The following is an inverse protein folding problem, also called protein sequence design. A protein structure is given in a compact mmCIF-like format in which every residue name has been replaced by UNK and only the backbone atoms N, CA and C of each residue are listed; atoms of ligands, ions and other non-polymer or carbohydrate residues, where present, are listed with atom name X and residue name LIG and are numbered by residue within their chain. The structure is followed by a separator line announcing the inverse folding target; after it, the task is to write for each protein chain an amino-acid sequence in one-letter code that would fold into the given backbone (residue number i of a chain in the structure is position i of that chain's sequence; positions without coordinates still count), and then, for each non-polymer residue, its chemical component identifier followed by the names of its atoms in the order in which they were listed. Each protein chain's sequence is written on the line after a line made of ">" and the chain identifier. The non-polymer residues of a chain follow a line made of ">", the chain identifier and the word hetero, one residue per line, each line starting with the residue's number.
data_IF_288502360324
#
_entry.id   IF_288502360324
#
_cell.length_a   1.000
_cell.length_b   1.000
_cell.length_c   1.000
_cell.angle_alpha   90.00
_cell.angle_beta   90.00
_cell.angle_gamma   90.00
#
_symmetry.space_group_name_H-M   'P 1'
#
loop_
_entity.id
_entity.type
_entity.pdbx_description
1 polymer ?
#
# COMPACT_ATOMS: atom_id res chain seq x y z
N UNK A 1 61.27 -21.77 -16.61
CA UNK A 1 59.58 -21.52 -16.67
C UNK A 1 59.44 -19.94 -16.14
N UNK A 2 58.94 -19.41 -16.99
CA UNK A 2 59.21 -17.87 -16.01
C UNK A 2 57.46 -18.38 -15.73
N UNK A 3 57.17 -18.06 -14.25
CA UNK A 3 56.18 -17.81 -13.97
C UNK A 3 55.56 -16.32 -14.18
N UNK A 4 54.40 -16.38 -15.42
CA UNK A 4 53.94 -14.70 -15.16
C UNK A 4 53.28 -14.72 -13.93
N UNK A 5 53.92 -13.87 -12.94
CA UNK A 5 53.61 -13.37 -12.03
C UNK A 5 52.54 -11.89 -12.40
N UNK A 6 50.86 -11.92 -11.54
CA UNK A 6 51.15 -10.41 -12.46
C UNK A 6 51.83 -9.32 -12.06
N UNK A 7 51.10 -8.45 -13.18
CA UNK A 7 52.07 -7.31 -13.19
C UNK A 7 51.25 -6.25 -12.14
N UNK A 8 52.28 -5.13 -11.70
CA UNK A 8 51.62 -3.82 -10.83
C UNK A 8 50.26 -3.77 -10.92
N UNK A 9 50.02 -3.95 -12.21
CA UNK A 9 48.36 -3.55 -12.61
C UNK A 9 46.91 -4.03 -12.47
N UNK A 10 47.56 -5.62 -11.99
CA UNK A 10 47.04 -7.12 -11.98
C UNK A 10 46.69 -7.04 -10.21
N UNK A 11 47.72 -6.10 -9.62
CA UNK A 11 47.51 -6.36 -8.05
C UNK A 11 46.44 -4.63 -7.74
N UNK A 12 45.05 -5.81 -6.61
CA UNK A 12 44.52 -4.62 -6.59
C UNK A 12 44.79 -3.60 -5.92
N UNK A 13 44.52 -2.66 -6.15
CA UNK A 13 44.43 -1.20 -5.37
C UNK A 13 44.35 -1.56 -3.90
N UNK A 14 44.85 -0.42 -2.98
CA UNK A 14 44.40 -0.46 -1.48
C UNK A 14 42.66 -0.18 -1.81
N UNK A 15 41.94 0.50 -2.91
CA UNK A 15 40.41 0.71 -2.80
C UNK A 15 40.17 -0.36 -2.80
N UNK A 16 40.60 -1.19 -4.17
CA UNK A 16 40.11 -2.55 -4.31
C UNK A 16 39.70 -3.56 -3.47
N UNK A 17 41.15 -3.49 -2.40
CA UNK A 17 40.22 -4.40 -1.26
C UNK A 17 39.72 -3.88 -0.14
N UNK A 18 39.40 -2.54 -0.21
CA UNK A 18 38.52 -2.02 0.51
C UNK A 18 37.26 -1.99 0.12
N UNK A 19 36.92 -2.19 -1.12
CA UNK A 19 35.47 -2.18 -1.70
C UNK A 19 35.07 -3.73 -1.17
N UNK A 20 36.00 -4.83 -1.28
CA UNK A 20 36.10 -6.32 -1.40
C UNK A 20 35.51 -6.28 0.32
N UNK A 21 36.09 -5.77 0.76
CA UNK A 21 36.22 -6.31 2.33
C UNK A 21 34.95 -5.99 2.97
N UNK A 22 34.69 -4.51 2.31
CA UNK A 22 33.64 -3.58 2.77
C UNK A 22 31.99 -4.38 2.02
N UNK A 23 31.98 -5.47 0.74
CA UNK A 23 31.10 -6.21 0.69
C UNK A 23 31.40 -7.67 1.49
N UNK A 24 32.11 -8.16 1.99
CA UNK A 24 32.00 -8.89 3.45
C UNK A 24 31.45 -8.50 4.02
N UNK A 25 31.31 -7.38 4.59
CA UNK A 25 30.98 -7.01 5.80
C UNK A 25 29.50 -6.56 5.53
N UNK A 26 29.30 -6.16 4.31
CA UNK A 26 27.66 -5.95 4.06
C UNK A 26 27.04 -7.63 3.97
N UNK A 27 28.00 -8.71 3.63
CA UNK A 27 27.05 -10.19 3.52
C UNK A 27 27.04 -10.44 4.99
N UNK A 28 28.06 -10.31 6.12
CA UNK A 28 28.08 -10.55 7.24
C UNK A 28 26.96 -10.13 7.49
N UNK A 29 27.15 -8.88 7.47
CA UNK A 29 25.32 -8.15 8.49
C UNK A 29 24.36 -8.60 7.49
N UNK A 30 24.14 -9.50 6.96
CA UNK A 30 22.86 -9.84 5.93
C UNK A 30 22.10 -8.23 4.80
N UNK A 31 22.86 -7.76 4.10
CA UNK A 31 22.49 -6.85 3.80
C UNK A 31 23.57 -7.77 1.75
N UNK A 32 22.75 -7.25 1.08
CA UNK A 32 22.96 -7.31 -0.63
C UNK A 32 22.78 -6.61 -1.17
N UNK A 33 23.62 -5.76 -2.52
CA UNK A 33 23.57 -4.76 -3.34
C UNK A 33 22.59 -5.43 -3.79
N UNK A 34 21.73 -4.55 -4.63
CA UNK A 34 20.57 -4.02 -5.47
C UNK A 34 21.22 -4.11 -6.94
N UNK A 35 21.35 -5.26 -7.61
CA UNK A 35 21.76 -5.31 -8.68
C UNK A 35 20.76 -5.33 -9.78
N UNK A 36 21.12 -4.45 -10.79
CA UNK A 36 20.37 -4.38 -11.78
C UNK A 36 21.05 -5.23 -12.96
N UNK A 37 20.20 -6.12 -13.76
CA UNK A 37 21.08 -6.93 -14.96
C UNK A 37 20.98 -5.60 -16.37
N UNK A 38 21.57 -5.46 -16.83
CA UNK A 38 22.22 -4.86 -17.97
C UNK A 38 22.55 -5.64 -19.22
N UNK A 39 23.02 -4.87 -20.26
CA UNK A 39 23.97 -5.52 -21.29
C UNK A 39 25.40 -5.46 -21.40
N UNK A 40 25.62 -4.95 -20.17
CA UNK A 40 27.29 -4.78 -20.09
C UNK A 40 27.46 -5.93 -18.81
N UNK A 41 26.22 -6.66 -18.04
CA UNK A 41 26.94 -7.18 -16.59
C UNK A 41 25.26 -6.77 -15.73
N UNK A 42 26.13 -6.65 -13.94
CA UNK A 42 24.66 -6.01 -13.68
C UNK A 42 25.71 -4.96 -12.79
N UNK A 43 25.27 -3.60 -13.05
CA UNK A 43 25.26 -2.41 -12.52
C UNK A 43 24.43 -2.63 -10.77
N UNK A 44 25.06 -1.49 -10.13
CA UNK A 44 24.94 -1.60 -8.59
C UNK A 44 24.51 -0.08 -8.06
N UNK A 45 23.19 0.26 -8.12
CA UNK A 45 22.84 1.59 -7.52
C UNK A 45 22.86 2.11 -6.57
N UNK A 46 24.03 1.41 -5.42
CA UNK A 46 24.02 2.13 -4.40
C UNK A 46 22.95 1.33 -2.94
N UNK A 47 21.82 1.13 -3.86
CA UNK A 47 20.79 0.81 -2.86
C UNK A 47 20.86 -0.96 -1.96
N UNK A 48 21.16 -1.16 -1.15
CA UNK A 48 21.00 -2.26 -0.28
C UNK A 48 19.47 -3.12 0.35
N UNK A 49 19.59 -4.42 -0.08
CA UNK A 49 18.73 -4.89 0.08
C UNK A 49 19.15 -5.72 1.81
N UNK A 50 17.93 -5.94 2.80
CA UNK A 50 18.84 -6.71 3.87
C UNK A 50 17.20 -7.62 4.30
N UNK A 51 18.04 -8.54 5.14
CA UNK A 51 17.41 -9.15 6.03
C UNK A 51 16.34 -8.76 7.35
N UNK A 52 15.48 -8.18 7.10
CA UNK A 52 14.71 -7.50 8.04
C UNK A 52 14.66 -8.12 9.35
N UNK A 53 14.36 -9.85 9.83
CA UNK A 53 14.02 -10.17 10.84
C UNK A 53 15.15 -11.18 10.98
N UNK A 54 14.67 -12.18 12.55
CA UNK A 54 15.79 -13.00 12.82
C UNK A 54 15.59 -14.52 12.11
N UNK A 55 15.19 -14.35 10.79
CA UNK A 55 15.24 -16.22 9.95
C UNK A 55 15.81 -15.32 8.88
N UNK A 56 16.83 -15.44 8.26
CA UNK A 56 17.20 -15.29 7.02
C UNK A 56 16.35 -15.99 5.98
N UNK A 57 15.91 -17.01 5.88
CA UNK A 57 14.96 -17.91 5.28
C UNK A 57 13.47 -17.24 4.98
N UNK A 58 12.52 -16.53 5.64
CA UNK A 58 11.48 -15.87 6.02
C UNK A 58 11.39 -15.01 4.44
N UNK A 59 10.64 -15.56 3.55
CA UNK A 59 10.28 -14.65 1.95
C UNK A 59 9.60 -13.08 2.63
N UNK A 60 9.21 -12.82 3.48
CA UNK A 60 8.93 -11.79 3.60
C UNK A 60 9.52 -10.60 4.65
N UNK A 61 10.41 -10.80 5.04
CA UNK A 61 11.37 -10.28 5.51
C UNK A 61 12.27 -9.48 4.74
N UNK A 62 12.10 -8.90 3.90
CA UNK A 62 12.98 -8.07 2.68
C UNK A 62 12.79 -6.74 3.00
N UNK A 63 13.87 -6.18 3.75
CA UNK A 63 13.89 -4.37 3.63
C UNK A 63 14.75 -3.99 2.78
N UNK A 64 13.72 -3.16 1.59
CA UNK A 64 13.47 -2.34 0.60
C UNK A 64 13.43 -0.77 0.83
N UNK A 65 14.09 -0.52 -0.19
CA UNK A 65 13.41 1.39 -0.67
C UNK A 65 12.11 1.33 -0.58
N UNK A 66 11.42 0.30 -0.99
CA UNK A 66 9.67 0.14 -1.09
C UNK A 66 9.16 -0.45 0.10
N UNK A 67 9.56 -1.04 0.65
CA UNK A 67 9.01 -2.08 1.65
C UNK A 67 9.19 -1.13 3.29
N UNK A 68 10.76 -0.95 3.46
CA UNK A 68 11.27 0.03 4.80
C UNK A 68 11.59 1.27 4.58
N UNK A 69 11.56 1.83 3.11
CA UNK A 69 12.08 2.93 3.27
C UNK A 69 11.28 4.44 3.90
N UNK A 70 11.73 5.23 4.50
CA UNK A 70 11.34 6.06 5.46
C UNK A 70 9.89 6.89 4.95
N UNK A 71 9.77 7.02 3.81
CA UNK A 71 8.67 8.21 3.27
C UNK A 71 7.77 7.11 3.08
N UNK A 72 8.07 5.99 2.22
CA UNK A 72 6.72 4.69 2.31
C UNK A 72 6.32 4.14 3.27
N UNK A 73 7.04 3.92 4.61
CA UNK A 73 6.28 3.16 5.44
C UNK A 73 5.65 4.52 6.42
N UNK A 74 5.80 5.89 6.77
CA UNK A 74 5.82 6.92 6.95
C UNK A 74 4.26 7.29 6.23
N UNK A 75 4.28 7.21 5.14
CA UNK A 75 2.36 7.06 4.29
C UNK A 75 1.59 6.34 4.79
N UNK A 76 2.37 4.93 4.34
CA UNK A 76 1.48 3.74 4.88
C UNK A 76 0.91 3.40 6.40
N UNK A 77 1.73 4.09 7.27
CA UNK A 77 1.51 4.09 8.70
C UNK A 77 0.58 4.84 9.24
N UNK A 78 0.59 6.43 8.08
CA UNK A 78 -0.62 7.37 8.61
C UNK A 78 -1.84 7.54 8.11
N UNK A 79 -1.79 6.28 6.92
CA UNK A 79 -2.94 5.66 6.33
C UNK A 79 -4.47 5.20 7.46
N UNK A 80 -5.67 5.46 7.10
CA UNK A 80 -6.39 5.86 8.22
C UNK A 80 -6.98 4.37 8.84
N UNK A 81 -6.31 3.08 8.02
CA UNK A 81 -6.11 1.34 8.14
C UNK A 81 -4.91 1.42 9.23
N UNK A 82 -3.88 1.92 9.34
CA UNK A 82 -2.81 1.51 9.91
C UNK A 82 -2.63 2.79 11.16
N UNK A 83 -3.03 3.76 10.72
CA UNK A 83 -2.86 5.02 11.71
C UNK A 83 -2.94 4.42 13.45
N UNK A 84 -2.18 4.89 14.56
CA UNK A 84 -1.88 4.68 15.77
C UNK A 84 -3.36 5.70 15.89
N UNK A 85 -3.68 5.38 17.23
CA UNK A 85 -4.76 6.19 18.17
C UNK A 85 -6.18 6.21 17.36
N UNK A 86 -6.30 5.69 16.30
CA UNK A 86 -7.86 5.45 15.84
C UNK A 86 -9.01 4.80 16.06
N UNK A 87 -9.96 5.04 16.31
CA UNK A 87 -10.96 4.10 17.16
C UNK A 87 -11.67 3.59 15.70
N UNK A 88 -12.10 2.28 16.03
CA UNK A 88 -12.76 1.91 14.27
C UNK A 88 -13.25 2.25 13.88
N UNK A 89 -14.43 3.25 14.43
CA UNK A 89 -15.48 4.01 13.35
C UNK A 89 -14.50 4.83 12.81
N UNK A 90 -13.66 5.88 13.57
CA UNK A 90 -13.06 6.52 12.61
C UNK A 90 -12.40 6.19 11.56
N UNK A 91 -11.90 4.80 11.36
CA UNK A 91 -11.01 4.69 10.37
C UNK A 91 -12.42 3.94 9.32
N UNK A 92 -13.49 3.59 10.10
CA UNK A 92 -14.35 3.54 8.89
C UNK A 92 -14.62 4.62 8.07
N UNK A 93 -15.46 5.37 9.03
CA UNK A 93 -15.86 6.93 8.56
C UNK A 93 -14.59 7.58 7.41
N UNK A 94 -13.56 7.31 7.13
CA UNK A 94 -12.29 7.82 6.35
C UNK A 94 -12.19 6.78 5.52
N UNK A 95 -11.94 5.93 5.59
CA UNK A 95 -12.10 5.17 4.29
C UNK A 95 -13.26 4.76 3.75
N UNK A 96 -14.71 4.86 4.03
CA UNK A 96 -15.72 4.92 3.78
C UNK A 96 -15.79 6.63 2.80
N UNK A 97 -15.47 7.21 3.65
CA UNK A 97 -15.91 8.81 2.66
C UNK A 97 -15.18 8.43 1.54
N UNK A 98 -13.34 8.29 1.18
CA UNK A 98 -12.70 8.19 0.45
C UNK A 98 -13.08 7.25 -0.66
N UNK A 99 -13.74 6.08 -0.58
CA UNK A 99 -14.07 5.02 -1.32
C UNK A 99 -15.86 5.72 -2.02
N UNK A 100 -16.35 5.99 -1.69
CA UNK A 100 -17.48 6.80 -2.06
C UNK A 100 -17.58 7.68 -3.03
N UNK A 101 -16.54 8.73 -2.69
CA UNK A 101 -16.26 10.02 -2.87
C UNK A 101 -15.66 9.44 -4.77
N UNK A 102 -14.94 8.33 -4.98
CA UNK A 102 -13.65 8.76 -5.93
C UNK A 102 -14.72 7.41 -7.06
N UNK A 103 -15.72 6.16 -6.38
CA UNK A 103 -16.43 5.21 -6.84
C UNK A 103 -17.66 6.09 -8.03
N UNK A 104 -17.84 6.93 -7.69
CA UNK A 104 -18.82 7.68 -8.54
C UNK A 104 -18.30 8.12 -9.96
N UNK A 105 -17.03 8.44 -9.91
CA UNK A 105 -16.34 8.93 -11.71
C UNK A 105 -16.64 7.90 -12.64
N UNK A 106 -15.66 7.05 -12.41
CA UNK A 106 -16.29 5.75 -13.81
C UNK A 106 -17.76 5.53 -14.11
N UNK A 107 -18.61 5.97 -13.16
CA UNK A 107 -20.37 5.17 -13.62
C UNK A 107 -20.42 6.86 -14.09
N UNK A 108 -20.31 7.80 -13.90
CA UNK A 108 -20.73 9.66 -14.62
C UNK A 108 -20.31 9.10 -15.73
N UNK A 109 -18.69 9.07 -15.93
CA UNK A 109 -17.84 9.16 -17.01
C UNK A 109 -18.00 8.56 -17.78
N UNK A 110 -18.01 6.89 -17.60
CA UNK A 110 -18.04 5.58 -18.59
C UNK A 110 -19.08 5.02 -18.88
N UNK A 111 -19.91 5.00 -17.68
CA UNK A 111 -21.18 4.56 -18.08
C UNK A 111 -22.28 4.76 -18.86
N UNK A 112 -23.47 3.59 -19.06
CA UNK A 112 -24.31 3.91 -19.80
C UNK A 112 -24.86 4.76 -20.29
N UNK A 113 -25.44 6.05 -19.13
CA UNK A 113 -26.58 7.42 -19.43
C UNK A 113 -24.99 7.77 -19.18
N UNK A 114 -24.40 8.10 -19.27
CA UNK A 114 -22.82 9.37 -19.20
C UNK A 114 -23.76 10.69 -20.11
N UNK A 115 -24.55 10.13 -21.19
CA UNK A 115 -24.80 11.37 -22.18
C UNK A 115 -26.46 11.89 -21.83
N UNK A 116 -26.50 11.46 -20.61
CA UNK A 116 -28.08 11.68 -20.34
C UNK A 116 -27.92 12.83 -19.22
N UNK A 117 -29.08 14.23 -18.99
CA UNK A 117 -28.68 14.86 -17.64
C UNK A 117 -28.95 14.02 -16.44
N UNK A 118 -28.94 12.46 -16.14
CA UNK A 118 -28.89 11.85 -15.24
C UNK A 118 -27.89 11.10 -14.93
N UNK A 119 -26.68 11.47 -15.82
CA UNK A 119 -25.21 10.81 -15.47
C UNK A 119 -24.95 10.78 -14.11
N UNK A 120 -24.91 12.16 -13.23
CA UNK A 120 -24.97 12.67 -11.85
C UNK A 120 -25.33 11.38 -11.30
N UNK A 121 -27.09 11.61 -10.93
CA UNK A 121 -27.50 10.60 -10.32
C UNK A 121 -27.91 9.05 -10.42
N UNK A 122 -27.13 8.51 -11.99
CA UNK A 122 -26.88 7.42 -12.07
C UNK A 122 -25.92 7.31 -11.40
N UNK A 123 -24.50 7.80 -11.62
CA UNK A 123 -23.35 7.51 -10.90
C UNK A 123 -23.56 7.80 -9.31
N UNK A 124 -24.43 7.99 -8.90
CA UNK A 124 -24.39 8.13 -7.53
C UNK A 124 -25.55 6.70 -7.02
N UNK A 125 -26.26 6.66 -8.01
CA UNK A 125 -26.75 4.83 -7.28
C UNK A 125 -26.08 3.82 -7.45
N UNK A 126 -25.38 3.93 -8.64
CA UNK A 126 -24.15 3.04 -8.82
C UNK A 126 -23.15 2.46 -7.71
N UNK A 127 -22.63 3.58 -7.23
CA UNK A 127 -21.50 4.36 -6.38
C UNK A 127 -21.98 3.52 -4.61
N UNK A 128 -23.33 4.21 -4.55
CA UNK A 128 -23.85 3.46 -2.94
C UNK A 128 -24.44 2.14 -3.31
N UNK A 129 -24.52 1.16 -4.66
CA UNK A 129 -24.85 0.40 -4.64
C UNK A 129 -23.48 -0.76 -4.60
N UNK A 130 -22.32 -0.37 -5.20
CA UNK A 130 -21.24 -0.76 -4.72
C UNK A 130 -20.67 -0.62 -3.37
N UNK A 131 -20.83 0.18 -2.46
CA UNK A 131 -20.40 0.37 -1.47
C UNK A 131 -21.22 -0.40 -0.26
N UNK A 132 -22.57 -0.67 -0.50
CA UNK A 132 -23.26 -1.34 0.17
C UNK A 132 -22.43 -3.01 -0.18
N UNK A 133 -22.40 -3.32 -1.85
CA UNK A 133 -21.54 -4.66 -1.91
C UNK A 133 -20.42 -4.98 -1.17
N UNK A 134 -19.56 -3.93 -1.06
CA UNK A 134 -18.42 -4.26 -0.26
C UNK A 134 -18.59 -4.04 1.25
N UNK A 135 -19.31 -3.16 1.65
CA UNK A 135 -19.82 -3.45 3.29
C UNK A 135 -20.56 -4.66 3.70
N UNK A 136 -21.50 -5.53 2.57
CA UNK A 136 -21.74 -6.77 2.81
C UNK A 136 -21.15 -7.81 2.97
N UNK A 137 -19.68 -7.64 2.07
CA UNK A 137 -18.40 -8.69 2.00
C UNK A 137 -17.81 -8.55 2.71
N UNK A 138 -17.40 -7.27 3.71
CA UNK A 138 -16.93 -6.88 5.05
C UNK A 138 -17.33 -7.72 5.94
N UNK A 139 -18.76 -7.66 6.13
CA UNK A 139 -19.52 -8.57 7.34
C UNK A 139 -19.38 -9.87 7.11
N UNK A 140 -19.61 -10.51 6.05
CA UNK A 140 -19.09 -11.41 5.53
C UNK A 140 -17.64 -12.38 6.47
N UNK A 141 -16.88 -11.36 5.81
CA UNK A 141 -15.37 -11.63 6.57
C UNK A 141 -15.60 -11.27 7.65
N UNK A 142 -16.17 -10.77 8.23
CA UNK A 142 -15.86 -10.84 9.88
C UNK A 142 -16.34 -11.59 10.42
N UNK A 143 -17.86 -11.89 9.61
CA UNK A 143 -18.27 -13.75 10.65
C UNK A 143 -17.95 -14.86 10.31
N UNK A 144 -16.70 -14.93 9.11
CA UNK A 144 -16.12 -16.08 9.08
C UNK A 144 -14.44 -15.89 9.38
N UNK A 145 -13.38 -14.83 9.21
CA UNK A 145 -12.38 -15.01 9.02
C UNK A 145 -11.64 -14.58 10.75
N UNK A 146 -12.99 -13.82 11.12
CA UNK A 146 -13.06 -13.22 12.64
C UNK A 146 -11.91 -12.36 13.16
N UNK A 147 -11.60 -11.28 12.15
CA UNK A 147 -10.37 -10.41 12.67
C UNK A 147 -10.72 -9.63 13.73
N UNK A 148 -9.18 -9.66 15.00
CA UNK A 148 -9.25 -9.51 16.26
C UNK A 148 -8.15 -7.79 16.78
N UNK A 149 -7.67 -7.25 15.25
CA UNK A 149 -7.09 -6.34 15.45
C UNK A 149 -7.39 -5.16 15.79
N UNK A 150 -9.04 -5.05 15.93
CA UNK A 150 -9.58 -3.66 16.28
C UNK A 150 -10.35 -4.12 17.64
N UNK A 151 -10.00 -5.42 17.99
CA UNK A 151 -10.99 -5.74 19.40
C UNK A 151 -10.46 -5.31 20.47
N UNK A 152 -11.13 -4.92 21.26
CA UNK A 152 -11.02 -4.53 22.82
C UNK A 152 -10.63 -5.85 23.41
N UNK A 153 -10.33 -5.66 24.95
CA UNK A 153 -10.48 -6.88 25.85
C UNK A 153 -11.27 -7.07 26.26
N UNK A 154 -11.93 -8.43 26.22
CA UNK A 154 -12.73 -9.06 26.74
C UNK A 154 -14.05 -8.88 25.19
N UNK A 155 -13.95 -7.79 24.22
CA UNK A 155 -15.14 -8.03 23.02
C UNK A 155 -15.50 -9.44 22.78
N UNK A 156 -15.77 -9.45 21.72
CA UNK A 156 -16.62 -10.62 20.91
C UNK A 156 -15.76 -10.59 19.54
N UNK A 157 -15.24 -11.77 19.13
CA UNK A 157 -14.33 -11.36 18.28
C UNK A 157 -14.71 -10.86 16.71
N UNK A 158 -14.53 -9.56 16.21
CA UNK A 158 -14.59 -8.82 15.23
C UNK A 158 -15.43 -7.98 15.61
N UNK A 159 -15.57 -7.76 16.40
CA UNK A 159 -16.76 -6.92 17.01
C UNK A 159 -15.93 -5.37 16.63
N UNK A 160 -14.75 -4.88 16.38
CA UNK A 160 -14.18 -3.70 16.28
C UNK A 160 -14.02 -3.48 14.82
N UNK A 161 -13.57 -5.04 13.91
CA UNK A 161 -13.86 -4.74 12.63
C UNK A 161 -15.23 -4.43 11.69
N UNK A 162 -16.32 -5.16 12.55
CA UNK A 162 -17.54 -4.82 12.15
C UNK A 162 -18.38 -3.76 12.41
N UNK A 163 -17.48 -2.76 13.41
CA UNK A 163 -17.77 -1.84 14.14
C UNK A 163 -17.40 -0.40 12.74
N UNK A 164 -16.10 -1.12 12.20
CA UNK A 164 -15.61 -0.42 10.98
C UNK A 164 -16.16 -0.23 9.57
N UNK A 165 -16.52 -1.23 9.57
CA UNK A 165 -17.27 -1.89 8.12
C UNK A 165 -18.73 -0.39 8.23
N UNK A 166 -19.27 -1.15 9.59
CA UNK A 166 -20.45 -0.02 9.27
C UNK A 166 -20.25 1.17 9.34
N UNK A 167 -19.67 1.58 10.06
CA UNK A 167 -19.41 3.31 9.60
C UNK A 167 -18.68 3.29 8.48
N UNK A 168 -18.15 2.50 7.25
CA UNK A 168 -17.50 2.55 6.15
C UNK A 168 -18.95 2.68 5.28
N UNK A 169 -19.87 2.12 5.59
CA UNK A 169 -20.90 2.26 5.01
C UNK A 169 -21.59 3.51 4.80
N UNK A 170 -22.01 4.48 6.40
CA UNK A 170 -22.15 5.21 6.70
C UNK A 170 -21.24 6.64 5.46
N UNK A 171 -19.71 6.35 6.09
CA UNK A 171 -18.97 7.13 4.72
C UNK A 171 -18.75 7.38 4.01
N UNK A 172 -19.54 5.90 3.04
CA UNK A 172 -19.43 5.90 1.74
C UNK A 172 -20.28 6.73 1.06
N UNK A 173 -21.66 6.40 1.89
CA UNK A 173 -22.62 6.85 1.33
C UNK A 173 -22.85 8.40 1.38
N UNK A 174 -22.17 8.81 2.77
CA UNK A 174 -21.68 10.41 2.65
C UNK A 174 -20.34 10.88 1.53
N UNK A 175 -19.19 10.22 1.03
CA UNK A 175 -18.47 10.42 0.29
C UNK A 175 -19.28 10.75 -1.42
N UNK A 176 -20.24 9.51 -1.64
CA UNK A 176 -21.08 9.69 -3.10
C UNK A 176 -21.80 10.59 -2.97
N UNK A 177 -22.59 10.89 -2.33
CA UNK A 177 -23.43 11.93 -1.55
C UNK A 177 -23.03 13.70 -1.95
N UNK A 178 -21.29 13.53 -1.46
CA UNK A 178 -20.95 15.16 -1.43
C UNK A 178 -20.12 14.96 -3.00
N UNK A 179 -19.82 14.06 -3.41
CA UNK A 179 -19.28 13.99 -5.04
C UNK A 179 -20.29 14.11 -6.22
N UNK A 180 -21.39 13.33 -5.78
CA UNK A 180 -22.66 13.73 -6.59
C UNK A 180 -22.96 15.23 -6.24
N UNK A 181 -23.63 15.60 -5.34
CA UNK A 181 -23.84 17.54 -4.97
C UNK A 181 -22.07 18.30 -5.68
N UNK A 182 -21.44 18.10 -5.97
CA UNK A 182 -20.39 18.59 -6.42
C UNK A 182 -20.44 18.47 -8.02
N UNK A 183 -20.74 17.51 -8.36
CA UNK A 183 -21.18 17.12 -10.08
C UNK A 183 -22.31 17.95 -10.31
N UNK A 184 -23.18 17.86 -9.50
CA UNK A 184 -24.31 18.46 -9.73
C UNK A 184 -24.43 20.21 -9.92
N UNK A 185 -23.42 20.62 -9.11
CA UNK A 185 -23.28 22.23 -8.95
C UNK A 185 -22.28 22.34 -9.62
N UNK A 186 -21.37 22.01 -10.16
CA UNK A 186 -20.40 22.59 -11.20
C UNK A 186 -20.82 21.64 -12.80
N UNK A 187 -21.18 20.49 -13.06
CA UNK A 187 -21.28 20.15 -13.83
C UNK A 187 -22.70 20.31 -14.47
N UNK A 188 -24.02 21.25 -13.71
CA UNK A 188 -24.81 21.77 -14.40
C UNK A 188 -24.36 23.15 -15.51
N UNK A 189 -23.22 23.47 -15.14
CA UNK A 189 -22.25 24.79 -15.54
C UNK A 189 -21.46 24.52 -17.29
N UNK A 190 -21.91 23.56 -17.28
CA UNK A 190 -21.31 23.13 -19.17
C UNK A 190 -22.13 22.51 -20.13
#
# INVERSE_FOLDING_TARGET
>A
MKLDMPGDEDIPDLEDIAEVQQEFDWLMDGKMRFGIPGPAGIWYNGALIQYKGKEPFAGDQIVSILTDGSFGRQYVENMAFYREGLKPWQRGIEIGMAHGYFLIGPFVSLGPLRNTPEAATVGLLCGCAIVGIVSIGGLIFGATIKPTLFDKAGDRPASGFNEMINWHAVGGLGGAGFAHALLTVFGSAA
#
